data_IF_281391268162
#
_entry.id   IF_281391268162
#
_cell.length_a   1.000
_cell.length_b   1.000
_cell.length_c   1.000
_cell.angle_alpha   90.00
_cell.angle_beta   90.00
_cell.angle_gamma   90.00
#
_symmetry.space_group_name_H-M   'P 1'
#
loop_
_entity.id
_entity.type
_entity.pdbx_description
1 polymer ?
#
# COMPACT_ATOMS: atom_id res chain seq x y z
N UNK A 1 -10.79 5.95 -16.17
CA UNK A 1 -9.99 5.79 -16.35
C UNK A 1 -9.05 5.49 -15.02
N UNK A 2 -8.59 4.24 -15.20
CA UNK A 2 -7.58 3.96 -14.22
C UNK A 2 -5.98 4.02 -13.70
N UNK A 3 -5.29 3.28 -12.91
CA UNK A 3 -4.34 3.32 -13.55
C UNK A 3 -3.49 2.41 -14.55
N UNK A 4 -2.42 2.99 -14.58
CA UNK A 4 -1.76 2.74 -15.72
C UNK A 4 -0.37 2.51 -15.96
N UNK A 5 0.07 1.71 -16.77
CA UNK A 5 1.23 1.35 -17.36
C UNK A 5 2.56 2.09 -17.81
N UNK A 6 3.53 2.70 -17.73
CA UNK A 6 4.52 3.40 -18.46
C UNK A 6 4.35 2.95 -20.18
N UNK A 7 4.40 3.90 -21.27
CA UNK A 7 4.47 3.55 -22.03
C UNK A 7 5.85 2.80 -22.58
N UNK A 8 6.27 2.12 -23.50
CA UNK A 8 7.88 1.63 -23.49
C UNK A 8 8.69 2.61 -23.80
N UNK A 9 8.24 3.86 -24.42
CA UNK A 9 8.99 4.76 -25.06
C UNK A 9 9.57 5.75 -23.48
N UNK A 10 8.81 5.80 -22.38
CA UNK A 10 8.90 6.19 -21.60
C UNK A 10 10.60 5.97 -20.90
N UNK A 11 11.29 6.95 -20.46
CA UNK A 11 12.92 6.86 -19.66
C UNK A 11 12.08 5.45 -18.49
N UNK A 12 13.40 4.55 -18.32
CA UNK A 12 13.47 3.76 -17.40
C UNK A 12 14.03 3.95 -16.11
N UNK A 13 14.10 5.55 -15.79
CA UNK A 13 14.50 6.04 -14.57
C UNK A 13 13.98 6.00 -13.60
N UNK A 14 14.38 5.67 -12.56
CA UNK A 14 12.95 5.28 -11.56
C UNK A 14 12.53 4.17 -10.79
N UNK A 15 12.32 3.04 -11.97
CA UNK A 15 11.15 1.30 -12.04
C UNK A 15 12.62 0.90 -11.84
N UNK A 16 12.69 0.44 -10.43
CA UNK A 16 13.46 -0.53 -10.25
C UNK A 16 13.49 -2.13 -10.68
N UNK A 17 12.11 -2.53 -11.16
CA UNK A 17 12.09 -3.62 -11.83
C UNK A 17 11.16 -3.25 -12.98
N UNK A 18 11.54 -2.37 -13.91
CA UNK A 18 10.49 -2.09 -15.34
C UNK A 18 9.52 -1.69 -15.21
N UNK A 19 8.50 -0.89 -16.14
CA UNK A 19 7.46 -0.33 -16.18
C UNK A 19 6.40 -1.41 -15.67
N UNK A 20 5.45 -1.40 -14.63
CA UNK A 20 4.85 -1.53 -13.87
C UNK A 20 3.58 -0.88 -12.98
N UNK A 21 3.20 -1.35 -12.46
CA UNK A 21 2.21 -0.60 -11.46
C UNK A 21 2.27 -1.13 -10.40
N UNK A 22 3.16 -0.52 -9.16
CA UNK A 22 3.81 -0.49 -7.98
C UNK A 22 2.84 -0.55 -6.81
N UNK A 23 2.90 -1.03 -6.06
CA UNK A 23 2.10 -1.17 -5.16
C UNK A 23 2.92 -1.83 -3.55
N UNK A 24 2.54 -1.73 -2.18
CA UNK A 24 3.21 -1.71 -1.12
C UNK A 24 1.56 -2.36 -0.18
N UNK A 25 2.27 -2.75 0.62
CA UNK A 25 1.88 -3.63 1.93
C UNK A 25 1.67 -3.00 2.83
N UNK A 26 2.64 -2.15 2.99
CA UNK A 26 2.92 -1.39 3.96
C UNK A 26 2.88 0.59 3.60
N UNK A 27 1.70 0.89 4.27
CA UNK A 27 1.10 2.32 4.79
C UNK A 27 2.06 3.34 4.53
N UNK A 28 2.90 3.29 5.02
CA UNK A 28 3.94 4.38 5.70
C UNK A 28 4.41 4.45 4.41
N UNK A 29 5.10 3.44 3.54
CA UNK A 29 5.89 3.46 2.73
C UNK A 29 5.76 4.11 1.39
N UNK A 30 4.26 3.99 1.01
CA UNK A 30 3.22 4.44 -0.19
C UNK A 30 3.40 6.07 0.00
N UNK A 31 3.29 6.36 1.25
CA UNK A 31 2.86 7.90 1.79
C UNK A 31 4.07 8.87 1.16
N UNK A 32 5.46 8.16 1.08
CA UNK A 32 6.41 9.12 0.26
C UNK A 32 6.09 9.67 -1.17
N UNK A 33 5.36 8.73 -1.76
CA UNK A 33 4.75 8.95 -2.95
C UNK A 33 3.78 10.57 -3.54
N UNK A 34 2.99 10.42 -1.90
CA UNK A 34 2.30 11.40 -2.07
C UNK A 34 2.70 12.88 -2.00
N UNK A 35 4.26 13.18 -1.51
CA UNK A 35 4.50 14.49 -2.01
C UNK A 35 3.88 15.09 -0.82
N UNK A 36 3.28 15.22 0.13
CA UNK A 36 2.34 15.57 1.18
C UNK A 36 2.67 16.52 1.93
N UNK A 37 3.87 16.58 1.76
CA UNK A 37 4.59 18.15 2.69
C UNK A 37 4.73 19.48 1.92
N UNK A 38 4.41 19.57 0.16
CA UNK A 38 3.52 20.40 -0.27
C UNK A 38 2.17 20.80 -0.21
N UNK A 39 1.33 20.01 0.23
CA UNK A 39 0.10 20.11 0.38
C UNK A 39 -0.47 20.18 1.85
N UNK A 40 0.51 20.72 2.61
CA UNK A 40 0.52 20.88 4.22
C UNK A 40 -0.18 19.29 5.02
N UNK A 41 0.36 18.89 4.97
CA UNK A 41 0.12 16.83 5.12
C UNK A 41 -1.10 16.52 4.20
N UNK A 42 -1.79 17.02 3.01
CA UNK A 42 -3.26 15.96 2.73
C UNK A 42 -2.45 15.38 1.43
N UNK A 43 -2.63 14.09 2.07
CA UNK A 43 -2.74 13.06 0.77
C UNK A 43 -3.84 11.93 0.37
N UNK A 44 -4.09 11.90 -1.17
CA UNK A 44 -4.54 10.39 -1.49
C UNK A 44 -4.41 9.11 -1.53
N UNK A 45 -4.97 8.51 -1.05
CA UNK A 45 -3.86 7.03 -1.44
C UNK A 45 -5.20 6.25 -1.80
N UNK A 46 -4.87 5.24 -2.76
CA UNK A 46 -5.56 4.10 -3.17
C UNK A 46 -5.31 3.11 -2.33
N UNK A 47 -6.38 1.51 -1.46
CA UNK A 47 -6.34 0.30 -1.54
C UNK A 47 -6.90 -0.18 -2.67
N UNK A 48 -6.34 -1.00 -3.37
CA UNK A 48 -6.72 -1.77 -3.90
C UNK A 48 -6.86 -3.64 -3.99
N UNK A 49 -6.97 -4.08 -4.66
CA UNK A 49 -7.53 -5.83 -4.69
C UNK A 49 -5.95 -5.80 -6.00
N UNK A 50 -4.98 -6.52 -5.60
CA UNK A 50 -4.18 -7.01 -6.71
C UNK A 50 -4.05 -8.66 -6.92
N UNK A 51 -4.02 -9.70 -7.93
CA UNK A 51 -4.38 -10.57 -8.34
C UNK A 51 -2.90 -10.82 -9.01
N UNK A 52 -2.09 -11.51 -7.65
CA UNK A 52 -0.56 -11.56 -8.01
C UNK A 52 0.11 -12.98 -8.49
N UNK A 53 -0.80 -13.85 -8.23
CA UNK A 53 -0.60 -14.89 -8.75
C UNK A 53 0.70 -15.73 -8.11
N UNK A 54 1.35 -16.46 -8.70
CA UNK A 54 2.70 -16.81 -8.47
C UNK A 54 3.93 -15.69 -8.73
N UNK A 55 3.95 -15.42 -7.23
CA UNK A 55 4.90 -14.23 -7.59
C UNK A 55 6.45 -14.32 -8.03
N UNK A 56 7.46 -14.11 -8.42
CA UNK A 56 8.60 -14.27 -8.86
C UNK A 56 9.67 -13.31 -7.82
N UNK A 57 10.37 -13.26 -7.36
CA UNK A 57 11.09 -12.26 -6.60
C UNK A 57 12.19 -12.36 -7.42
N UNK A 58 12.98 -11.26 -7.39
CA UNK A 58 13.95 -10.65 -8.06
C UNK A 58 14.84 -10.06 -7.81
N UNK A 59 16.09 -10.90 -7.82
CA UNK A 59 17.44 -10.44 -7.48
C UNK A 59 17.81 -10.38 -5.95
N UNK A 60 17.93 -9.49 -5.73
CA UNK A 60 18.07 -9.11 -4.21
C UNK A 60 16.83 -8.26 -3.78
N UNK A 61 15.76 -8.33 -3.83
CA UNK A 61 14.81 -7.85 -3.43
C UNK A 61 13.55 -8.41 -2.13
N UNK A 62 14.13 -9.01 -1.58
CA UNK A 62 13.81 -9.49 -0.55
C UNK A 62 13.77 -8.32 0.51
N UNK A 63 12.73 -7.78 1.08
CA UNK A 63 12.40 -6.91 2.05
C UNK A 63 13.60 -6.72 3.06
N UNK A 64 13.90 -5.94 3.93
CA UNK A 64 14.39 -6.06 5.05
C UNK A 64 13.46 -6.07 6.62
N UNK A 65 12.24 -5.23 6.01
CA UNK A 65 11.15 -5.47 7.30
C UNK A 65 10.19 -5.08 6.23
N UNK A 66 9.01 -5.68 6.94
CA UNK A 66 7.67 -6.51 5.98
C UNK A 66 6.83 -6.91 7.39
N UNK A 67 5.10 -7.25 6.65
CA UNK A 67 4.34 -7.64 7.82
C UNK A 67 4.95 -9.36 8.29
N UNK A 68 4.80 -9.91 8.72
CA UNK A 68 4.81 -11.25 9.49
C UNK A 68 3.32 -11.93 9.13
N UNK A 69 2.60 -11.37 9.51
CA UNK A 69 1.34 -12.05 9.68
C UNK A 69 0.32 -11.35 8.25
N UNK A 70 -0.23 -12.31 7.43
CA UNK A 70 -1.71 -11.56 6.49
C UNK A 70 -2.46 -12.72 7.22
N UNK A 71 -3.70 -11.89 6.76
CA UNK A 71 -5.14 -12.44 7.44
C UNK A 71 -6.01 -12.21 6.33
N UNK A 72 -6.81 -12.64 6.24
CA UNK A 72 -8.31 -12.55 5.23
C UNK A 72 -9.00 -11.01 5.50
N UNK A 73 -9.21 -10.47 4.24
CA UNK A 73 -9.76 -8.85 4.78
C UNK A 73 -10.90 -8.63 4.84
N UNK A 74 -11.69 -9.78 4.74
CA UNK A 74 -12.96 -10.29 4.93
C UNK A 74 -12.76 -9.66 6.77
N UNK A 75 -12.53 -9.83 7.46
CA UNK A 75 -12.16 -8.93 8.83
C UNK A 75 -12.70 -7.73 9.14
N UNK A 76 -12.25 -6.58 7.59
CA UNK A 76 -12.45 -5.26 7.80
C UNK A 76 -13.74 -4.92 7.28
N UNK A 77 -14.17 -5.80 5.99
CA UNK A 77 -15.15 -5.70 5.29
C UNK A 77 -15.51 -7.19 4.95
N UNK A 78 -17.11 -7.25 4.87
CA UNK A 78 -17.42 -8.51 4.45
C UNK A 78 -16.99 -8.97 2.58
N UNK A 79 -17.39 -7.84 1.90
CA UNK A 79 -16.67 -7.63 0.28
C UNK A 79 -15.12 -7.19 0.34
N UNK A 80 -14.69 -8.22 0.95
CA UNK A 80 -13.05 -8.14 0.99
C UNK A 80 -12.53 -9.82 1.35
N UNK A 81 -13.45 -10.48 1.40
CA UNK A 81 -13.59 -12.26 1.83
C UNK A 81 -12.87 -12.28 0.96
N UNK A 82 -11.33 -13.46 1.25
CA UNK A 82 -10.74 -14.28 0.68
C UNK A 82 -9.37 -13.21 -0.17
N UNK A 83 -9.78 -11.65 0.08
CA UNK A 83 -8.45 -11.02 -0.26
C UNK A 83 -7.70 -10.99 1.04
N UNK A 84 -6.05 -11.30 0.53
CA UNK A 84 -5.14 -11.24 1.83
C UNK A 84 -4.61 -9.68 1.94
N UNK A 85 -4.38 -9.69 3.29
CA UNK A 85 -4.11 -8.16 3.86
C UNK A 85 -3.42 -8.40 5.22
N UNK A 86 -2.32 -7.53 5.18
CA UNK A 86 -1.24 -7.43 6.43
C UNK A 86 -2.43 -7.54 7.63
N UNK A 87 -2.12 -7.78 8.74
CA UNK A 87 -2.63 -7.58 9.86
C UNK A 87 -2.65 -6.69 10.88
N UNK A 88 -3.86 -5.97 11.27
CA UNK A 88 -3.72 -4.54 11.65
C UNK A 88 -3.08 -4.70 12.73
N UNK A 89 -2.62 -5.69 13.99
CA UNK A 89 -3.04 -5.83 14.97
C UNK A 89 -1.03 -6.33 15.05
N UNK A 90 -0.63 -6.51 13.91
CA UNK A 90 0.58 -7.74 13.54
C UNK A 90 1.89 -5.74 13.58
N UNK A 91 2.67 -5.83 14.20
CA UNK A 91 3.60 -5.02 13.96
C UNK A 91 4.72 -5.24 12.42
N UNK A 92 5.19 -4.60 11.61
CA UNK A 92 6.41 -4.82 10.79
C UNK A 92 7.59 -5.06 11.94
N UNK A 93 8.16 -6.01 11.45
CA UNK A 93 9.53 -5.99 12.06
C UNK A 93 10.91 -6.63 11.00
N UNK A 94 11.81 -6.92 11.08
CA UNK A 94 12.89 -7.14 10.77
C UNK A 94 12.80 -8.95 10.14
N UNK A 95 13.08 -9.21 8.43
CA UNK A 95 12.51 -10.20 8.10
C UNK A 95 13.75 -11.43 7.77
N UNK A 96 15.04 -10.50 8.59
CA UNK A 96 16.44 -11.40 8.45
C UNK A 96 17.20 -11.49 7.45
N UNK A 97 16.44 -11.07 6.59
CA UNK A 97 17.59 -10.64 5.04
C UNK A 97 18.46 -9.76 5.61
N UNK A 98 19.94 -10.30 5.30
CA UNK A 98 21.11 -9.47 5.58
C UNK A 98 21.25 -8.55 4.11
N UNK A 99 21.14 -9.34 3.09
CA UNK A 99 21.41 -8.87 1.67
C UNK A 99 20.66 -8.34 0.76
N UNK A 100 20.16 -7.51 1.27
CA UNK A 100 19.29 -6.54 0.46
C UNK A 100 19.04 -5.31 0.67
N UNK A 101 18.64 -4.77 -0.60
CA UNK A 101 18.61 -3.30 -1.32
C UNK A 101 17.35 -2.69 -1.03
N UNK A 102 15.95 -3.36 -0.44
CA UNK A 102 14.84 -2.89 -0.06
C UNK A 102 14.80 -2.85 1.01
N UNK A 103 14.15 -1.55 1.48
CA UNK A 103 13.68 -1.90 3.22
C UNK A 103 12.25 -2.20 3.44
N UNK A 104 11.69 -2.17 2.69
CA UNK A 104 9.96 -2.55 2.86
C UNK A 104 9.78 -3.04 1.02
N UNK A 105 8.47 -4.40 1.26
CA UNK A 105 8.09 -4.89 -0.24
C UNK A 105 7.56 -4.06 -1.05
N UNK A 106 7.70 -4.78 -2.22
CA UNK A 106 6.90 -4.23 -3.23
C UNK A 106 6.53 -5.24 -4.42
N UNK A 107 5.31 -4.87 -4.41
CA UNK A 107 4.33 -5.80 -5.57
C UNK A 107 4.38 -5.33 -6.93
N UNK A 108 4.31 -5.24 -7.70
CA UNK A 108 4.56 -4.97 -9.30
C UNK A 108 3.61 -5.90 -10.19
N UNK A 109 2.72 -5.43 -10.71
CA UNK A 109 1.71 -5.40 -11.39
C UNK A 109 1.65 -5.46 -13.04
N UNK A 110 1.82 -6.28 -14.10
CA UNK A 110 2.24 -5.47 -15.54
C UNK A 110 1.59 -5.92 -16.72
N UNK A 111 -0.02 -6.36 -15.82
CA UNK A 111 -1.22 -6.17 -16.15
C UNK A 111 -2.07 -5.33 -15.61
N UNK A 112 -2.65 -4.22 -16.20
CA UNK A 112 -3.51 -3.04 -15.31
C UNK A 112 -4.75 -3.96 -15.18
N UNK A 113 -5.15 -5.67 -15.71
CA UNK A 113 -6.64 -5.98 -15.21
C UNK A 113 -6.27 -6.76 -14.28
N UNK A 114 -4.72 -6.74 -13.45
CA UNK A 114 -5.02 -7.38 -11.92
C UNK A 114 -5.07 -6.85 -11.05
N UNK A 115 -5.73 -5.28 -11.45
CA UNK A 115 -5.51 -4.73 -10.31
C UNK A 115 -7.54 -3.64 -10.22
N UNK A 116 -7.96 -4.26 -8.76
CA UNK A 116 -8.93 -3.77 -8.60
C UNK A 116 -8.87 -2.93 -7.61
N UNK A 117 -9.56 -1.25 -7.89
CA UNK A 117 -9.63 -0.30 -7.28
C UNK A 117 -10.45 -0.43 -6.60
N UNK A 118 -10.74 -0.42 -5.20
CA UNK A 118 -11.52 -0.75 -3.92
C UNK A 118 -11.93 0.81 -3.09
N UNK A 119 -11.09 1.30 -2.82
CA UNK A 119 -11.24 2.62 -2.03
C UNK A 119 -9.96 3.40 -2.45
N UNK A 120 -10.86 4.90 -1.91
CA UNK A 120 -10.14 5.90 -1.92
C UNK A 120 -9.72 6.88 -0.80
N UNK A 121 -9.01 6.90 -0.18
CA UNK A 121 -8.43 7.32 0.78
C UNK A 121 -8.17 8.57 1.49
N UNK A 122 -8.80 9.45 1.65
CA UNK A 122 -7.80 10.98 2.24
C UNK A 122 -7.56 11.01 3.43
N UNK A 123 -6.30 11.30 3.45
CA UNK A 123 -5.73 11.46 4.79
C UNK A 123 -5.20 12.29 5.12
N UNK A 124 -4.74 12.99 6.73
CA UNK A 124 -3.79 13.61 6.98
C UNK A 124 -2.93 13.16 7.77
N UNK A 125 -2.08 13.53 6.77
CA UNK A 125 -0.67 13.05 7.31
C UNK A 125 0.30 14.20 8.44
N UNK A 126 0.18 13.59 10.03
CA UNK A 126 0.61 14.18 10.36
C UNK A 126 2.04 14.30 10.58
N UNK A 127 2.97 14.85 10.98
CA UNK A 127 4.42 15.23 11.10
C UNK A 127 4.04 15.00 13.03
N UNK A 128 4.30 14.18 13.52
CA UNK A 128 4.88 13.56 14.54
C UNK A 128 3.84 11.97 15.26
N UNK A 129 4.93 11.28 15.10
CA UNK A 129 4.62 9.73 15.71
C UNK A 129 3.38 8.87 15.84
N UNK A 130 2.31 9.48 15.03
CA UNK A 130 1.00 8.77 15.52
C UNK A 130 -0.13 8.99 14.47
N UNK A 131 -0.14 7.50 13.29
CA UNK A 131 -1.37 7.70 12.37
C UNK A 131 -2.60 7.52 12.78
N UNK A 132 -3.41 8.55 12.20
CA UNK A 132 -4.83 7.92 12.54
C UNK A 132 -5.39 8.01 11.13
N UNK A 133 -6.38 7.13 10.56
CA UNK A 133 -6.73 6.27 9.16
C UNK A 133 -8.43 6.76 9.66
N UNK A 134 -8.68 7.93 8.45
CA UNK A 134 -10.19 7.58 8.50
C UNK A 134 -10.62 7.20 6.96
N UNK A 135 -11.71 6.38 7.24
CA UNK A 135 -12.37 5.74 5.70
C UNK A 135 -13.44 6.60 5.12
N UNK A 136 -13.57 7.57 4.42
CA UNK A 136 -14.67 8.25 3.82
C UNK A 136 -15.76 7.16 2.85
N UNK A 137 -16.92 7.02 3.42
CA UNK A 137 -17.89 5.58 3.04
C UNK A 137 -18.52 6.70 2.53
N UNK A 138 -18.75 6.84 1.13
CA UNK A 138 -19.87 7.69 1.02
C UNK A 138 -21.54 7.48 1.46
N UNK A 139 -21.86 8.10 2.56
CA UNK A 139 -23.27 8.36 2.52
C UNK A 139 -23.66 8.78 3.93
N UNK A 140 -24.14 9.76 4.00
CA UNK A 140 -24.70 10.59 5.81
C UNK A 140 -24.22 10.05 6.86
N UNK A 141 -24.24 10.98 7.69
CA UNK A 141 -23.80 10.89 9.14
C UNK A 141 -22.59 10.38 10.22
N UNK A 142 -22.43 11.38 11.04
CA UNK A 142 -21.59 11.25 11.88
C UNK A 142 -21.18 10.08 12.82
N UNK A 143 -19.88 9.51 13.31
CA UNK A 143 -19.50 8.99 14.15
C UNK A 143 -18.16 9.21 14.49
N UNK A 144 -17.74 10.22 15.37
CA UNK A 144 -16.16 10.35 15.82
C UNK A 144 -15.91 9.62 17.15
N UNK A 145 -15.52 8.25 17.10
CA UNK A 145 -15.47 7.50 18.32
C UNK A 145 -13.77 8.10 18.96
N UNK A 146 -13.83 8.17 19.80
CA UNK A 146 -12.96 8.54 21.27
C UNK A 146 -11.97 7.55 21.85
N UNK A 147 -10.33 7.91 22.22
CA UNK A 147 -9.95 7.52 23.36
C UNK A 147 -9.31 6.07 22.15
N UNK A 148 -7.39 6.16 22.87
CA UNK A 148 -7.12 6.25 24.39
C UNK A 148 -5.56 6.71 23.91
N UNK A 149 -4.67 7.25 25.00
CA UNK A 149 -3.53 7.96 25.44
C UNK A 149 -2.45 7.85 24.65
#
# INVERSE_FOLDING_TARGET
MGLRIAPPEAPVSGYRFGNGIYLADCSSKAADYCYSTETGGEALRILCEAELGNMQTLGKSECKVGPRKWVDAGIVHPSLKGVKMPSPNAKVSETGTSDTELRYNEYICYDVAQIRLRYLLYVKIKKLWNFRVGVIEGSSENQAYSSYT
#
